data_IF_264274878538
#
_entry.id   IF_264274878538
#
_cell.length_a   1.000
_cell.length_b   1.000
_cell.length_c   1.000
_cell.angle_alpha   90.00
_cell.angle_beta   90.00
_cell.angle_gamma   90.00
#
_symmetry.space_group_name_H-M   'P 1'
#
loop_
_entity.id
_entity.type
_entity.pdbx_description
1 polymer ?
#
# COMPACT_ATOMS: atom_id res chain seq x y z
N UNK A 1 -7.75 -22.67 11.77
CA UNK A 1 -6.12 -22.28 11.31
C UNK A 1 -6.21 -20.58 11.06
N UNK A 2 -6.71 -19.84 11.82
CA UNK A 2 -6.08 -18.24 11.47
C UNK A 2 -4.57 -18.03 11.70
N UNK A 3 -3.82 -17.83 10.96
CA UNK A 3 -2.45 -17.48 11.29
C UNK A 3 -2.23 -15.94 11.48
N UNK A 4 -2.31 -15.74 13.01
CA UNK A 4 -2.12 -15.10 13.50
C UNK A 4 -0.69 -14.58 13.30
N UNK A 5 -0.25 -13.79 12.19
CA UNK A 5 1.15 -13.34 11.96
C UNK A 5 1.27 -12.26 13.00
N UNK A 6 1.62 -12.16 13.91
CA UNK A 6 2.06 -11.40 14.98
C UNK A 6 3.88 -11.31 14.62
N UNK A 7 3.94 -10.10 13.95
CA UNK A 7 4.99 -9.39 13.65
C UNK A 7 5.02 -8.44 14.42
N UNK A 8 5.54 -8.38 16.20
CA UNK A 8 5.89 -7.83 17.11
C UNK A 8 7.17 -6.93 16.10
N UNK A 9 6.81 -5.60 15.93
CA UNK A 9 8.00 -5.11 15.43
C UNK A 9 7.17 -3.29 15.31
N UNK A 10 8.09 -2.76 16.41
CA UNK A 10 7.54 -1.61 16.61
C UNK A 10 8.46 -0.59 15.47
N UNK A 11 7.75 0.29 15.54
CA UNK A 11 8.68 1.47 14.63
C UNK A 11 8.99 1.76 13.46
N UNK A 12 7.90 2.02 12.42
CA UNK A 12 7.56 2.59 11.34
C UNK A 12 6.61 2.63 10.40
N UNK A 13 5.69 2.43 11.09
CA UNK A 13 4.21 1.73 10.74
C UNK A 13 3.66 2.39 8.67
N UNK A 14 3.35 1.57 8.39
CA UNK A 14 2.60 2.13 6.88
C UNK A 14 1.16 2.00 7.24
N UNK A 15 0.93 2.51 8.34
CA UNK A 15 -0.52 2.79 8.55
C UNK A 15 -1.37 4.21 8.68
N UNK A 16 -0.11 4.64 7.82
CA UNK A 16 -0.57 6.52 7.98
C UNK A 16 -1.75 6.53 6.74
N UNK A 17 -1.92 5.88 5.83
CA UNK A 17 -2.46 6.00 4.66
C UNK A 17 -3.97 5.27 4.71
N UNK A 18 -4.69 6.29 5.18
CA UNK A 18 -6.52 5.37 5.27
C UNK A 18 -6.98 6.08 3.80
N UNK A 19 -7.32 5.05 3.35
CA UNK A 19 -8.50 5.10 2.29
C UNK A 19 -10.23 4.55 2.93
N UNK A 20 -10.59 5.78 2.15
CA UNK A 20 -12.34 5.19 1.79
C UNK A 20 -12.29 4.02 0.94
N UNK A 21 -13.46 3.47 1.53
CA UNK A 21 -13.76 2.60 1.30
C UNK A 21 -13.71 2.50 -0.62
N UNK A 22 -15.09 3.59 -1.23
CA UNK A 22 -14.94 3.72 -2.06
C UNK A 22 -13.08 4.17 -3.53
N UNK A 23 -11.99 5.05 -2.45
CA UNK A 23 -10.81 5.00 -2.96
C UNK A 23 -10.23 3.17 -2.67
N UNK A 24 -10.26 2.67 -2.17
CA UNK A 24 -10.01 1.40 -1.96
C UNK A 24 -10.49 0.54 -3.28
N UNK A 25 -11.94 0.97 -3.62
CA UNK A 25 -12.10 -0.01 -4.56
C UNK A 25 -12.01 0.57 -6.06
N UNK A 26 -11.56 1.87 -6.06
CA UNK A 26 -11.45 2.43 -7.37
C UNK A 26 -9.97 1.91 -7.18
N UNK A 27 -8.99 1.38 -6.75
CA UNK A 27 -7.37 1.00 -6.42
C UNK A 27 -7.63 -0.03 -6.94
N UNK A 28 -8.31 -1.26 -6.53
CA UNK A 28 -8.32 -2.23 -6.65
C UNK A 28 -8.87 -2.44 -7.99
N UNK A 29 -9.98 -1.93 -8.68
CA UNK A 29 -10.28 -1.77 -10.20
C UNK A 29 -9.32 -1.24 -10.88
N UNK A 30 -8.12 -0.30 -10.61
CA UNK A 30 -7.41 0.05 -11.14
C UNK A 30 -6.65 -1.06 -10.96
N UNK A 31 -6.00 -1.76 -10.07
CA UNK A 31 -5.14 -2.93 -10.31
C UNK A 31 -5.63 -4.47 -11.10
N UNK A 32 -6.74 -4.31 -11.46
CA UNK A 32 -7.75 -5.22 -12.25
C UNK A 32 -7.60 -4.57 -13.84
N UNK A 33 -7.05 -3.55 -13.90
CA UNK A 33 -7.16 -2.97 -14.94
C UNK A 33 -6.18 -3.54 -16.20
N UNK A 34 -6.65 -3.97 -17.29
CA UNK A 34 -5.18 -4.43 -18.29
C UNK A 34 -4.72 -3.06 -18.67
N UNK A 35 -5.34 -2.36 -19.25
CA UNK A 35 -5.17 -0.99 -19.87
C UNK A 35 -4.13 -0.19 -18.93
N UNK A 36 -3.77 0.13 -17.65
CA UNK A 36 -3.16 0.65 -16.77
C UNK A 36 -1.71 -0.45 -16.99
N UNK A 37 -0.55 0.70 -17.49
CA UNK A 37 0.70 0.37 -17.24
C UNK A 37 1.01 -0.96 -16.17
N UNK A 38 1.83 -1.94 -16.41
CA UNK A 38 2.01 -2.88 -14.99
C UNK A 38 2.43 -2.50 -13.87
N UNK A 39 3.34 -1.29 -14.16
CA UNK A 39 4.02 -0.32 -12.74
C UNK A 39 3.17 0.23 -12.38
N UNK A 40 2.03 0.55 -12.65
CA UNK A 40 0.59 1.09 -11.92
C UNK A 40 0.01 0.49 -11.01
N UNK A 41 -0.07 -0.64 -11.89
CA UNK A 41 -1.42 -1.76 -11.20
C UNK A 41 -0.49 -2.69 -9.65
N UNK A 42 0.85 -2.56 -10.25
CA UNK A 42 1.95 -2.79 -8.71
C UNK A 42 1.68 -2.10 -7.94
N UNK A 43 1.92 -0.20 -8.48
CA UNK A 43 1.59 0.58 -7.60
C UNK A 43 0.17 0.96 -6.62
N UNK A 44 -1.03 0.56 -7.19
CA UNK A 44 -2.19 0.55 -6.74
C UNK A 44 -2.33 -0.36 -5.42
N UNK A 45 -1.44 -1.93 -6.10
CA UNK A 45 -1.27 -2.90 -4.51
C UNK A 45 -0.38 -2.52 -3.53
N UNK A 46 -0.13 -1.95 -4.12
CA UNK A 46 1.18 -1.78 -2.61
C UNK A 46 0.37 -0.45 -1.68
N UNK A 47 -0.53 0.46 -2.44
CA UNK A 47 -0.94 1.19 -1.61
C UNK A 47 -2.31 0.75 -0.45
N UNK A 48 -2.93 -0.06 -1.42
CA UNK A 48 -4.13 -0.92 -0.84
C UNK A 48 -3.29 -1.87 -0.03
N UNK A 49 -2.31 -2.43 0.15
CA UNK A 49 -1.59 -3.27 0.90
C UNK A 49 -1.35 -2.17 2.22
N UNK A 50 -0.72 -1.09 1.90
CA UNK A 50 -0.64 -0.09 2.87
C UNK A 50 -1.17 0.33 3.37
N UNK A 51 -2.63 0.54 3.25
CA UNK A 51 -3.90 1.20 3.69
C UNK A 51 -4.99 -0.08 4.63
N UNK A 52 -4.72 -1.60 4.14
CA UNK A 52 -4.74 -2.37 4.68
C UNK A 52 -4.28 -2.40 6.59
N UNK A 53 -2.97 -1.75 6.51
CA UNK A 53 -2.24 -2.01 7.87
C UNK A 53 -1.36 -2.75 7.62
N UNK A 54 -0.73 -3.68 6.38
CA UNK A 54 0.50 -4.14 5.97
C UNK A 54 1.57 -3.79 6.23
N UNK A 55 2.71 -3.91 6.87
CA UNK A 55 3.97 -3.15 7.34
C UNK A 55 5.07 -2.85 5.73
N UNK A 56 5.28 -1.83 5.74
CA UNK A 56 6.01 -1.40 4.24
C UNK A 56 7.31 -2.48 4.18
N UNK A 57 7.51 -3.02 4.71
CA UNK A 57 8.46 -4.52 4.64
C UNK A 57 7.81 -5.56 3.87
N UNK A 58 6.39 -5.92 4.75
CA UNK A 58 5.84 -6.94 3.73
C UNK A 58 5.36 -6.20 2.78
N UNK A 59 4.94 -5.38 2.67
CA UNK A 59 4.34 -5.46 0.96
C UNK A 59 5.94 -5.64 -0.20
N UNK A 60 7.12 -4.52 0.12
CA UNK A 60 8.35 -5.11 -0.32
C UNK A 60 8.08 -6.51 -0.83
N UNK A 61 8.13 -7.53 0.26
CA UNK A 61 8.39 -8.47 0.05
C UNK A 61 7.43 -9.64 -0.98
N UNK A 62 6.17 -8.50 -0.64
CA UNK A 62 5.20 -9.47 -1.66
C UNK A 62 5.02 -9.12 -2.67
N UNK A 63 5.17 -7.60 -3.07
CA UNK A 63 5.24 -7.55 -4.67
C UNK A 63 6.67 -7.89 -4.73
N UNK A 64 7.70 -7.72 -4.01
CA UNK A 64 9.25 -8.05 -4.99
C UNK A 64 9.53 -7.10 -4.96
N UNK A 65 9.21 -5.58 -4.38
CA UNK A 65 10.24 -4.16 -4.94
C UNK A 65 11.08 -3.99 -3.77
N UNK A 66 11.84 -3.33 -3.56
CA UNK A 66 12.55 -2.43 -2.37
C UNK A 66 11.42 -1.54 -1.73
N UNK A 67 11.73 -2.02 -0.24
CA UNK A 67 11.50 -0.69 0.52
C UNK A 67 11.09 0.62 0.31
N UNK A 68 12.18 1.02 -0.48
CA UNK A 68 12.59 2.13 -0.82
C UNK A 68 11.54 2.88 -1.72
N UNK A 69 11.48 1.93 -2.65
CA UNK A 69 10.24 2.04 -4.14
C UNK A 69 8.79 2.31 -3.05
N UNK A 70 8.57 1.17 -2.13
CA UNK A 70 6.91 1.50 -1.34
C UNK A 70 7.24 2.57 -1.02
N UNK A 71 8.14 3.04 -0.16
CA UNK A 71 8.12 4.86 0.24
C UNK A 71 7.69 5.50 -0.30
N UNK A 72 8.49 5.93 -1.19
CA UNK A 72 8.29 6.70 -2.50
C UNK A 72 7.45 6.77 -3.06
N UNK A 73 6.21 5.49 -3.36
CA UNK A 73 4.91 5.04 -3.53
C UNK A 73 3.66 5.99 -2.92
N UNK A 74 4.44 5.46 -1.59
CA UNK A 74 3.17 5.71 -0.55
C UNK A 74 3.22 7.23 -0.42
N UNK A 75 4.55 7.91 -0.43
CA UNK A 75 4.82 9.34 -0.04
C UNK A 75 3.68 10.22 -0.97
N UNK A 76 4.43 9.99 -2.67
CA UNK A 76 3.78 10.23 -3.68
C UNK A 76 1.82 10.64 -3.18
N UNK A 77 1.58 9.46 -2.72
CA UNK A 77 -0.19 9.23 -2.96
C UNK A 77 -0.26 10.18 -1.76
N UNK A 78 0.56 10.05 -0.64
CA UNK A 78 -0.27 11.28 0.15
C UNK A 78 -0.10 12.31 -0.19
N UNK A 79 0.98 12.82 -0.82
CA UNK A 79 1.49 14.40 -1.02
C UNK A 79 0.20 14.72 -2.32
N UNK A 80 -0.50 13.35 -3.06
CA UNK A 80 -1.51 13.56 -4.12
C UNK A 80 -2.61 13.67 -3.55
N UNK A 81 -3.22 12.93 -2.33
CA UNK A 81 -3.92 12.80 -2.02
C UNK A 81 -4.32 13.71 -1.07
N UNK A 82 -3.23 14.55 -0.07
CA UNK A 82 -3.53 15.61 1.23
C UNK A 82 -3.99 14.91 2.26
N UNK A 83 -3.45 13.32 2.73
CA UNK A 83 -3.90 13.17 3.68
C UNK A 83 -2.80 12.32 4.48
N UNK A 84 -2.57 12.73 5.23
CA UNK A 84 -1.23 12.64 6.44
C UNK A 84 -1.99 12.50 7.76
N UNK A 85 -2.42 11.59 8.09
CA UNK A 85 -2.49 11.17 9.43
C UNK A 85 -1.64 11.20 10.46
N UNK A 86 -1.60 12.69 10.82
CA UNK A 86 -0.34 12.80 11.88
C UNK A 86 -0.28 12.20 13.42
#
# INVERSE_FOLDING_TARGET
>A
MLVDYTVGGEEMSAQDIVLSPEESAELSRRTRSATISQRDGRRARVILLAAQGCSRVEIARLVGFSLRSVTLWCKRFQERHGRVLN
#
